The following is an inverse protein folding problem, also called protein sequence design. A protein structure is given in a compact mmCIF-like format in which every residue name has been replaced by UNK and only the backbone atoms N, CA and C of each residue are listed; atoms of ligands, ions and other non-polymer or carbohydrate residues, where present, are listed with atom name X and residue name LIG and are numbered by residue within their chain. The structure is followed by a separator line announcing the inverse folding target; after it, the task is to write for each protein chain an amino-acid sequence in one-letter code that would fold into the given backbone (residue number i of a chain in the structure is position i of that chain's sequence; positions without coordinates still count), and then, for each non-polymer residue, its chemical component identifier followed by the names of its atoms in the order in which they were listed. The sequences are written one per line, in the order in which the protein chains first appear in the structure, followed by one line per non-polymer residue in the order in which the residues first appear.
data_IF_651368799159
#
_entry.id   IF_651368799159
#
_cell.length_a   1.000
_cell.length_b   1.000
_cell.length_c   1.000
_cell.angle_alpha   90.00
_cell.angle_beta   90.00
_cell.angle_gamma   90.00
#
_symmetry.space_group_name_H-M   'P 1'
#
loop_
_entity.id
_entity.type
_entity.pdbx_description
1 polymer ?
#
# COMPACT_ATOMS: atom_id res chain seq x y z
N UNK A 1 13.36 10.47 5.78
CA UNK A 1 14.03 10.19 6.49
C UNK A 1 12.72 9.02 7.53
N UNK A 2 11.79 9.77 8.13
CA UNK A 2 10.47 8.37 8.41
C UNK A 2 10.27 7.86 8.29
N UNK A 3 10.16 7.53 6.84
CA UNK A 3 9.59 6.62 5.98
C UNK A 3 10.72 5.20 5.79
N UNK A 4 11.93 5.45 5.76
CA UNK A 4 13.06 4.69 5.48
C UNK A 4 13.15 4.19 7.52
N UNK A 5 13.54 4.77 8.37
CA UNK A 5 13.21 4.10 9.42
C UNK A 5 11.68 3.35 9.88
N UNK A 6 11.05 3.62 9.34
CA UNK A 6 9.38 2.53 9.51
C UNK A 6 9.64 1.37 8.38
N UNK A 7 9.97 1.76 7.46
CA UNK A 7 10.55 0.41 6.55
C UNK A 7 11.73 -0.27 7.14
N UNK A 8 12.58 0.29 7.85
CA UNK A 8 13.51 -0.86 8.85
C UNK A 8 13.32 -1.40 10.15
N UNK A 9 12.13 -0.53 10.64
CA UNK A 9 11.18 -1.48 11.60
C UNK A 9 10.62 -2.36 11.24
N UNK A 10 9.67 -2.31 10.43
CA UNK A 10 9.07 -3.16 9.17
C UNK A 10 9.77 -4.34 9.40
N UNK A 11 10.72 -4.16 9.06
CA UNK A 11 11.66 -5.35 8.52
C UNK A 11 12.34 -5.99 9.54
N UNK A 12 12.27 -5.87 10.54
CA UNK A 12 12.96 -6.24 12.16
C UNK A 12 11.65 -7.44 11.90
N UNK A 13 12.02 -8.82 12.26
CA UNK A 13 11.30 -10.26 12.53
C UNK A 13 10.14 -10.09 11.49
N UNK A 14 9.92 -9.91 10.20
CA UNK A 14 8.91 -9.25 9.19
C UNK A 14 8.75 -10.98 9.29
N UNK A 15 9.24 -11.89 8.88
CA UNK A 15 9.05 -13.46 8.78
C UNK A 15 8.37 -14.22 10.01
N UNK A 16 7.86 -13.37 11.31
CA UNK A 16 7.60 -13.89 12.67
C UNK A 16 6.17 -13.26 12.58
N UNK A 17 5.54 -14.20 12.75
CA UNK A 17 4.96 -15.87 12.93
C UNK A 17 5.30 -16.77 11.42
N UNK A 18 6.16 -17.40 11.95
CA UNK A 18 6.84 -18.41 10.47
C UNK A 18 5.49 -19.20 9.95
N UNK A 19 4.49 -18.93 10.12
CA UNK A 19 3.15 -19.32 9.50
C UNK A 19 2.19 -18.37 9.17
N UNK A 20 1.23 -18.98 8.24
CA UNK A 20 0.29 -17.81 7.78
C UNK A 20 -0.71 -17.36 9.29
N UNK A 21 -1.09 -16.00 9.15
CA UNK A 21 -2.03 -15.44 9.83
C UNK A 21 -2.66 -14.82 9.65
N UNK A 22 -4.22 -14.39 10.11
CA UNK A 22 -5.14 -13.68 9.88
C UNK A 22 -5.53 -13.74 8.53
N UNK A 23 -5.72 -12.78 7.65
CA UNK A 23 -6.14 -12.76 6.47
C UNK A 23 -5.45 -13.59 5.37
N UNK A 24 -4.39 -13.67 5.76
CA UNK A 24 -3.02 -14.16 4.75
C UNK A 24 -3.55 -15.33 4.16
N UNK A 25 -4.23 -16.07 5.15
CA UNK A 25 -5.09 -17.43 4.50
C UNK A 25 -5.92 -17.48 3.70
N UNK A 26 -6.41 -16.35 2.90
CA UNK A 26 -7.15 -16.06 1.94
C UNK A 26 -5.92 -15.64 1.10
N UNK A 27 -5.34 -14.43 1.08
CA UNK A 27 -4.34 -14.21 -0.23
C UNK A 27 -3.03 -14.67 -0.32
N UNK A 28 -2.71 -15.23 0.55
CA UNK A 28 -1.31 -16.13 0.05
C UNK A 28 -1.68 -16.97 -0.65
N UNK A 29 -2.46 -17.78 0.02
CA UNK A 29 -3.33 -19.23 -1.02
C UNK A 29 -3.86 -18.44 -1.83
N UNK A 30 -4.60 -17.57 -2.21
CA UNK A 30 -4.79 -16.96 -3.44
C UNK A 30 -3.60 -16.93 -4.79
N UNK A 31 -2.48 -16.36 -3.87
CA UNK A 31 -1.64 -16.21 -4.67
C UNK A 31 -0.95 -17.22 -5.28
N UNK A 32 -0.75 -18.56 -4.22
CA UNK A 32 -0.15 -19.73 -5.07
C UNK A 32 -0.66 -20.07 -5.72
N UNK A 33 -2.42 -20.36 -5.80
CA UNK A 33 -2.91 -20.94 -7.12
C UNK A 33 -3.32 -19.73 -7.82
N UNK A 34 -2.80 -19.07 -7.60
CA UNK A 34 -2.61 -17.30 -9.82
C UNK A 34 -1.30 -18.08 -9.78
N UNK A 35 -0.20 -18.88 -8.69
CA UNK A 35 1.00 -18.86 -9.76
C UNK A 35 1.31 -20.43 -10.44
N UNK A 36 0.07 -21.38 -10.02
CA UNK A 36 -0.76 -22.44 -10.38
C UNK A 36 -1.96 -22.12 -11.78
N UNK A 37 -2.08 -21.36 -12.14
CA UNK A 37 -2.66 -20.42 -13.12
C UNK A 37 -4.57 -20.58 -13.16
N UNK A 38 -5.05 -21.21 -11.71
CA UNK A 38 -5.98 -21.30 -11.19
C UNK A 38 -6.50 -19.42 -10.54
N UNK A 39 -8.24 -19.60 -10.43
CA UNK A 39 -8.48 -18.53 -10.17
C UNK A 39 -9.13 -19.21 -8.55
N UNK A 40 -8.78 -17.96 -7.38
CA UNK A 40 -8.82 -18.14 -6.17
C UNK A 40 -9.79 -16.99 -5.52
N UNK A 41 -10.74 -16.97 -4.75
CA UNK A 41 -11.16 -16.04 -4.13
C UNK A 41 -11.40 -14.81 -4.76
N UNK A 42 -12.36 -14.76 -5.48
CA UNK A 42 -12.86 -14.05 -6.55
C UNK A 42 -13.51 -12.59 -6.18
N UNK A 43 -13.96 -12.65 -4.77
CA UNK A 43 -14.24 -11.46 -3.65
C UNK A 43 -13.46 -10.30 -3.95
N UNK A 44 -12.39 -10.08 -4.26
CA UNK A 44 -11.47 -9.20 -4.53
C UNK A 44 -10.99 -8.78 -5.55
N UNK A 45 -10.33 -7.76 -6.20
CA UNK A 45 -9.66 -7.66 -7.39
C UNK A 45 -8.49 -8.97 -7.50
N UNK A 46 -7.80 -8.78 -8.49
CA UNK A 46 -6.57 -9.43 -8.35
C UNK A 46 -5.17 -8.88 -8.41
N UNK A 47 -5.15 -7.71 -8.58
CA UNK A 47 -3.65 -7.25 -8.37
C UNK A 47 -3.51 -6.82 -7.11
N UNK A 48 -3.58 -6.78 -5.74
CA UNK A 48 -2.91 -7.22 -4.48
C UNK A 48 -2.31 -8.14 -4.83
N UNK A 49 -3.40 -9.84 -4.44
CA UNK A 49 -3.17 -11.06 -5.53
C UNK A 49 -1.83 -11.46 -6.06
N UNK A 50 -2.05 -10.63 -7.23
CA UNK A 50 -0.65 -10.65 -7.97
C UNK A 50 0.66 -9.95 -7.68
N UNK A 51 0.64 -9.36 -6.63
CA UNK A 51 1.73 -8.72 -6.06
C UNK A 51 2.30 -9.63 -5.01
N UNK A 52 1.18 -10.39 -4.51
CA UNK A 52 2.23 -11.73 -3.33
C UNK A 52 2.10 -12.69 -4.47
N UNK A 53 1.51 -12.84 -5.44
CA UNK A 53 2.06 -13.68 -6.10
C UNK A 53 3.22 -13.95 -6.81
N UNK A 54 3.76 -12.65 -7.30
CA UNK A 54 5.12 -12.32 -7.76
C UNK A 54 6.32 -12.46 -6.70
N UNK A 55 5.86 -12.32 -5.85
CA UNK A 55 6.83 -12.34 -3.96
C UNK A 55 7.25 -13.40 -4.54
N UNK A 56 5.98 -14.56 -3.78
CA UNK A 56 6.60 -15.81 -3.79
C UNK A 56 7.10 -16.58 -5.03
N UNK A 57 6.82 -16.67 -6.22
CA UNK A 57 7.49 -16.74 -7.64
C UNK A 57 8.51 -16.31 -7.48
N UNK A 58 9.55 -14.96 -6.88
CA UNK A 58 10.73 -14.29 -7.42
C UNK A 58 11.09 -15.06 -6.55
N UNK A 59 10.79 -14.41 -4.99
CA UNK A 59 11.89 -14.91 -3.54
C UNK A 59 11.53 -16.08 -2.99
N UNK A 60 10.76 -16.88 -3.58
CA UNK A 60 10.15 -18.19 -3.03
C UNK A 60 9.21 -18.07 -1.60
N UNK A 61 8.10 -19.05 -1.17
CA UNK A 61 7.14 -19.35 -0.57
C UNK A 61 7.32 -19.50 0.73
N UNK A 62 7.56 -18.39 1.15
CA UNK A 62 7.84 -17.76 2.63
C UNK A 62 7.27 -16.78 3.19
N UNK A 63 7.23 -17.11 4.18
CA UNK A 63 6.14 -15.91 5.37
C UNK A 63 6.93 -14.64 5.47
N UNK A 64 8.41 -14.47 5.37
CA UNK A 64 9.33 -13.12 5.01
C UNK A 64 8.33 -12.62 3.28
N UNK A 65 9.00 -13.62 2.32
CA UNK A 65 8.58 -13.20 1.19
C UNK A 65 7.22 -12.69 0.41
N UNK A 66 6.45 -13.26 0.95
CA UNK A 66 5.05 -12.51 0.93
C UNK A 66 4.49 -11.62 1.72
N UNK A 67 5.73 -10.83 2.54
CA UNK A 67 5.42 -9.46 3.42
C UNK A 67 5.87 -8.63 2.98
N UNK A 68 7.07 -9.21 2.17
CA UNK A 68 8.00 -7.99 1.85
C UNK A 68 7.10 -6.40 1.14
N UNK A 69 5.98 -7.35 0.09
CA UNK A 69 5.81 -6.18 -0.49
C UNK A 69 4.72 -5.53 0.25
N UNK A 70 4.13 -5.82 1.07
CA UNK A 70 2.64 -5.31 2.26
C UNK A 70 4.22 -4.02 2.73
N UNK A 71 5.05 -4.27 3.53
CA UNK A 71 6.41 -3.48 4.49
C UNK A 71 6.64 -2.22 3.47
N UNK A 72 6.91 -2.79 2.03
CA UNK A 72 7.58 -1.87 1.09
C UNK A 72 5.88 -0.55 0.72
N UNK A 73 5.04 -1.24 0.56
CA UNK A 73 3.69 -0.56 0.33
C UNK A 73 3.55 0.71 1.62
N UNK A 74 3.62 -0.16 3.02
CA UNK A 74 3.12 0.68 4.15
C UNK A 74 4.23 1.82 4.64
N UNK A 75 5.43 1.55 3.89
CA UNK A 75 6.37 2.50 4.29
C UNK A 75 6.17 3.94 2.96
N UNK A 76 5.67 3.29 1.67
CA UNK A 76 5.63 4.10 0.06
C UNK A 76 3.70 4.83 0.78
N UNK A 77 3.41 4.18 1.57
CA UNK A 77 2.21 4.68 1.85
C UNK A 77 2.16 5.99 2.54
N UNK A 78 3.22 5.67 3.66
CA UNK A 78 3.12 6.64 4.75
C UNK A 78 4.27 7.96 4.38
N UNK A 79 5.45 7.80 3.44
CA UNK A 79 5.74 9.17 2.49
C UNK A 79 4.83 9.92 1.48
N UNK A 80 3.72 9.04 1.18
CA UNK A 80 3.08 9.44 -0.05
C UNK A 80 2.25 10.60 1.14
N UNK A 81 1.33 9.37 2.26
CA UNK A 81 1.30 10.83 3.49
C UNK A 81 2.12 11.70 3.47
N UNK A 82 2.71 11.98 3.79
CA UNK A 82 3.71 12.97 4.07
C UNK A 82 3.60 14.11 3.03
N UNK A 83 3.91 13.56 2.25
CA UNK A 83 4.04 14.21 0.83
C UNK A 83 2.60 15.03 0.38
N UNK A 84 1.68 14.04 0.69
CA UNK A 84 -0.15 15.30 0.95
C UNK A 84 0.03 15.85 1.88
N UNK A 85 0.24 15.70 2.65
CA UNK A 85 -0.07 16.78 4.04
C UNK A 85 0.77 18.18 3.38
N UNK A 86 2.07 17.99 3.02
CA UNK A 86 3.05 18.47 2.93
C UNK A 86 2.19 19.51 1.49
N UNK A 87 1.63 19.05 0.16
CA UNK A 87 0.67 19.65 -0.63
C UNK A 87 -0.43 20.66 -0.33
N UNK A 88 -1.01 19.83 1.01
CA UNK A 88 -2.18 20.56 1.32
C UNK A 88 -1.80 21.51 2.15
N UNK A 89 -1.11 21.77 3.01
CA UNK A 89 -0.82 22.38 4.37
C UNK A 89 0.09 23.58 3.59
N UNK A 90 1.60 23.04 3.61
CA UNK A 90 2.54 24.17 3.74
C UNK A 90 3.58 23.90 4.78
N UNK A 91 3.16 23.02 5.85
CA UNK A 91 3.77 23.10 7.05
C UNK A 91 4.23 22.41 7.71
N UNK A 92 5.61 22.52 7.82
CA UNK A 92 6.48 21.22 7.89
C UNK A 92 6.20 20.02 9.80
N UNK A 93 6.02 21.31 10.19
CA UNK A 93 5.40 20.16 11.71
C UNK A 93 4.13 19.69 11.67
N UNK A 94 3.52 20.00 10.86
CA UNK A 94 1.98 19.21 10.69
C UNK A 94 2.33 17.80 9.74
N UNK A 95 3.07 18.17 8.73
CA UNK A 95 3.87 16.81 7.81
C UNK A 95 4.32 15.76 8.85
N UNK A 96 5.23 16.33 9.76
CA UNK A 96 5.96 15.54 10.70
C UNK A 96 5.21 14.88 11.78
N UNK A 97 3.95 15.51 12.03
CA UNK A 97 3.23 14.93 12.85
C UNK A 97 2.48 13.78 12.88
N UNK A 98 1.69 14.21 11.31
CA UNK A 98 0.76 13.14 10.85
C UNK A 98 1.61 12.10 10.25
N UNK A 99 2.79 12.20 10.30
CA UNK A 99 3.76 10.87 9.48
C UNK A 99 3.99 10.38 10.89
N UNK A 100 3.99 10.96 12.10
CA UNK A 100 4.15 10.10 13.32
C UNK A 100 3.57 9.57 14.07
N UNK A 101 1.96 10.24 13.60
CA UNK A 101 0.68 9.30 13.59
C UNK A 101 0.75 8.70 13.28
N UNK A 102 0.56 8.08 12.26
CA UNK A 102 0.32 6.51 11.36
C UNK A 102 1.34 5.71 11.43
N UNK A 103 2.41 6.39 11.64
CA UNK A 103 3.68 5.33 11.54
C UNK A 103 3.80 4.35 13.43
N UNK A 104 3.06 5.43 14.22
CA UNK A 104 2.71 4.83 15.77
C UNK A 104 1.62 4.64 15.76
N UNK A 105 0.58 3.98 14.56
CA UNK A 105 -0.92 3.55 14.41
C UNK A 105 -0.39 2.04 14.36
N UNK A 106 -1.20 1.28 15.86
CA UNK A 106 -0.97 0.16 15.80
C UNK A 106 -1.81 -0.48 14.27
N UNK A 107 -2.81 -0.07 13.47
CA UNK A 107 -3.18 -0.69 12.30
C UNK A 107 -2.37 -0.44 10.60
N UNK A 108 -1.94 0.65 11.21
CA UNK A 108 -1.29 1.06 9.96
C UNK A 108 0.06 -0.16 9.76
N UNK A 109 0.74 -0.31 10.97
CA UNK A 109 1.94 -0.78 11.55
C UNK A 109 1.83 -2.74 11.60
N UNK A 110 0.90 -2.77 11.61
CA UNK A 110 0.08 -4.74 12.05
C UNK A 110 0.09 -5.32 10.64
N UNK A 111 -1.17 -4.03 9.75
CA UNK A 111 -1.39 -4.29 7.99
C UNK A 111 -0.35 -4.53 7.38
N UNK A 112 0.98 -3.38 7.91
CA UNK A 112 2.38 -3.67 6.84
C UNK A 112 3.33 -4.55 7.24
N UNK A 113 3.02 -5.95 7.90
CA UNK A 113 3.72 -6.72 8.48
C UNK A 113 2.88 -8.19 7.74
N UNK A 114 2.07 -8.07 7.36
CA UNK A 114 1.34 -9.02 7.01
C UNK A 114 0.99 -8.78 5.67
N UNK A 115 0.57 -10.10 4.86
CA UNK A 115 0.50 -10.10 3.24
C UNK A 115 -1.22 -9.54 3.52
N UNK A 116 -1.79 -8.27 3.46
CA UNK A 116 -2.80 -7.79 3.19
C UNK A 116 -3.41 -6.73 1.87
N UNK A 117 -4.05 -6.96 1.23
CA UNK A 117 -4.38 -6.02 -0.21
C UNK A 117 -4.59 -4.82 0.54
N UNK A 118 -5.20 -4.18 1.65
CA UNK A 118 -5.54 -3.29 2.50
C UNK A 118 -4.11 -2.51 2.07
N UNK A 119 -3.10 -2.90 2.59
CA UNK A 119 -1.95 -1.95 2.28
C UNK A 119 -1.40 -1.59 0.71
N UNK A 120 -1.43 -2.42 -0.15
CA UNK A 120 -1.16 -2.01 -1.52
C UNK A 120 -2.61 -0.77 -1.81
N UNK A 121 -3.81 -1.43 -1.46
CA UNK A 121 -5.27 -0.25 -1.68
C UNK A 121 -4.33 0.83 -0.56
N UNK A 122 -3.96 1.48 -0.19
CA UNK A 122 -4.09 2.25 0.78
C UNK A 122 -2.56 3.22 0.37
N UNK A 123 -1.62 2.49 -0.37
CA UNK A 123 -0.24 3.38 -0.68
C UNK A 123 -0.87 3.64 -2.33
N UNK A 124 -1.37 2.68 -2.95
CA UNK A 124 -1.76 3.28 -4.22
C UNK A 124 -2.92 4.75 -4.20
N UNK A 125 -3.75 4.45 -3.09
CA UNK A 125 -4.37 5.74 -2.89
C UNK A 125 -4.05 6.63 -2.11
N UNK A 126 -2.69 6.70 -1.53
CA UNK A 126 -2.28 7.71 -1.19
C UNK A 126 -1.20 8.83 -1.99
N UNK A 127 -0.98 7.54 -2.77
CA UNK A 127 0.09 8.37 -3.73
C UNK A 127 -1.05 8.83 -5.01
N UNK A 128 -2.09 8.20 -5.11
CA UNK A 128 -3.13 9.60 -6.24
C UNK A 128 -3.27 10.30 -5.00
N UNK A 129 -3.94 10.59 -4.78
CA UNK A 129 -4.00 11.75 -3.00
C UNK A 129 -2.98 12.93 -3.08
N UNK A 130 -1.57 12.06 -3.02
CA UNK A 130 -0.36 13.12 -3.02
C UNK A 130 -0.30 13.50 -4.56
N UNK A 131 -0.42 12.90 -5.70
CA UNK A 131 -0.40 13.24 -7.15
C UNK A 131 -1.26 14.44 -7.05
N UNK A 132 -2.63 14.15 -6.86
CA UNK A 132 -3.53 14.99 -7.04
C UNK A 132 -3.60 16.63 -6.93
N UNK A 133 -3.00 16.60 -5.34
CA UNK A 133 -3.26 17.67 -4.64
C UNK A 133 -1.82 18.33 -4.97
N UNK A 134 -0.63 17.76 -5.61
CA UNK A 134 0.70 18.24 -5.91
C UNK A 134 -0.13 18.90 -7.63
N UNK A 135 -0.88 18.41 -8.15
CA UNK A 135 -1.51 19.27 -9.16
C UNK A 135 -1.88 20.44 -9.07
N UNK A 136 -2.78 20.56 -8.24
CA UNK A 136 -3.20 21.89 -7.86
C UNK A 136 -2.54 22.48 -7.38
N UNK A 137 -1.15 22.69 -6.88
CA UNK A 137 -0.11 23.48 -6.35
C UNK A 137 0.80 23.60 -7.46
N UNK A 138 1.13 22.94 -8.53
CA UNK A 138 2.14 23.18 -9.23
C UNK A 138 1.19 22.84 -10.44
N UNK A 139 0.47 24.18 -11.33
CA UNK A 139 -0.09 23.67 -12.44
C UNK A 139 0.49 23.70 -13.77
N UNK A 140 1.59 23.76 -14.01
CA UNK A 140 2.81 23.41 -14.79
C UNK A 140 2.66 22.13 -15.36
N UNK A 141 2.19 21.61 -14.36
CA UNK A 141 2.78 20.22 -14.33
C UNK A 141 1.59 18.98 -13.72
N UNK A 142 0.21 19.85 -14.30
CA UNK A 142 -1.24 19.74 -13.22
C UNK A 142 -1.66 18.17 -14.60
N UNK A 143 -1.52 18.59 -15.49
CA UNK A 143 -2.05 17.52 -16.71
C UNK A 143 -0.97 15.78 -16.08
N UNK A 144 -0.06 15.72 -15.75
CA UNK A 144 0.56 14.45 -15.84
C UNK A 144 0.48 13.90 -14.24
N UNK A 145 0.21 14.87 -13.22
CA UNK A 145 0.18 14.56 -12.24
C UNK A 145 -1.31 14.30 -11.78
N UNK A 146 -2.54 14.99 -12.82
CA UNK A 146 -3.94 14.12 -12.54
C UNK A 146 -3.81 12.68 -13.11
N UNK A 147 -3.18 12.75 -14.78
CA UNK A 147 -3.24 11.12 -14.96
C UNK A 147 -2.56 10.28 -14.18
N UNK A 148 -1.45 10.57 -13.69
CA UNK A 148 -0.80 9.14 -12.56
C UNK A 148 -1.73 9.28 -11.61
N UNK A 149 -2.15 10.73 -11.33
CA UNK A 149 -3.54 10.18 -9.77
C UNK A 149 -4.70 9.04 -10.25
N UNK A 150 -5.25 9.39 -11.60
CA UNK A 150 -6.11 8.89 -12.12
C UNK A 150 -5.41 7.33 -12.13
N UNK A 151 -4.25 7.04 -12.96
CA UNK A 151 -4.00 5.74 -13.16
C UNK A 151 -3.77 5.24 -11.25
N UNK A 152 -3.27 5.91 -10.05
CA UNK A 152 -2.81 5.26 -8.52
C UNK A 152 -3.98 5.16 -8.49
N UNK A 153 -5.04 5.68 -8.45
CA UNK A 153 -6.44 5.60 -7.41
C UNK A 153 -7.26 4.00 -8.32
N UNK A 154 -6.90 4.28 -9.71
CA UNK A 154 -7.78 2.90 -10.85
C UNK A 154 -6.93 1.60 -9.99
N UNK A 155 -5.22 1.53 -9.82
CA UNK A 155 -4.41 0.70 -9.11
C UNK A 155 -4.86 0.13 -7.20
N UNK A 156 -5.08 0.95 -7.20
CA UNK A 156 -5.85 1.36 -5.65
C UNK A 156 -7.16 0.29 -5.98
N UNK A 157 -7.93 0.76 -6.36
CA UNK A 157 -9.27 -0.02 -6.77
C UNK A 157 -8.99 -1.51 -7.19
N UNK A 158 -8.31 -1.34 -8.08
CA UNK A 158 -7.40 -3.14 -8.54
C UNK A 158 -6.66 -3.72 -7.93
N UNK A 159 -6.56 -3.19 -6.20
CA UNK A 159 -6.39 -3.97 -5.29
C UNK A 159 -7.18 -4.33 -4.10
N UNK A 160 -8.06 -3.73 -4.26
CA UNK A 160 -9.18 -3.78 -2.89
C UNK A 160 -10.68 -2.89 -3.14
N UNK A 161 -11.80 -3.69 -3.48
CA UNK A 161 -12.95 -2.46 -4.04
C UNK A 161 -13.38 -1.57 -2.81
N UNK A 162 -12.54 -1.80 -1.62
CA UNK A 162 -12.66 -0.76 -0.05
C UNK A 162 -12.62 0.60 -0.70
N UNK A 163 -11.85 1.35 -1.50
CA UNK A 163 -11.64 2.39 -2.20
C UNK A 163 -12.63 2.94 -2.66
N UNK A 164 -13.42 2.03 -3.68
CA UNK A 164 -14.41 2.92 -4.28
C UNK A 164 -15.46 4.12 -3.52
N UNK A 165 -15.92 4.08 -2.43
CA UNK A 165 -16.58 5.22 -2.00
C UNK A 165 -15.53 6.62 -1.90
N UNK A 166 -14.28 6.45 -1.76
CA UNK A 166 -13.25 7.84 -1.96
C UNK A 166 -13.31 7.96 -3.52
N UNK A 167 -13.25 7.25 -4.09
CA UNK A 167 -13.34 7.71 -5.56
C UNK A 167 -14.67 8.43 -6.29
N UNK A 168 -15.90 8.11 -5.72
CA UNK A 168 -17.45 8.70 -5.32
C UNK A 168 -17.42 10.48 -5.16
N UNK A 169 -16.71 10.85 -4.33
CA UNK A 169 -16.75 11.94 -3.51
C UNK A 169 -16.23 12.96 -4.67
N UNK A 170 -17.28 13.78 -5.19
CA UNK A 170 -16.58 14.74 -6.34
C UNK A 170 -15.48 16.17 -5.54
#
# INVERSE_FOLDING_TARGET
VIAILFLALLWWRLGIPSRIYFDEIHYVTAARHQNEGLRFNPEHPVLGKTIIAAAIRWLGDAPLNWRIPSAISGAIGLFALGRLVWFVTGRRLVTLVAMFLVATNFLWFVMSRIAMLDMFMAMFGMVGLWLAASAVRLPEQGRWRLALAGIAMGLSLGAKWSVAPLLAVP
#
